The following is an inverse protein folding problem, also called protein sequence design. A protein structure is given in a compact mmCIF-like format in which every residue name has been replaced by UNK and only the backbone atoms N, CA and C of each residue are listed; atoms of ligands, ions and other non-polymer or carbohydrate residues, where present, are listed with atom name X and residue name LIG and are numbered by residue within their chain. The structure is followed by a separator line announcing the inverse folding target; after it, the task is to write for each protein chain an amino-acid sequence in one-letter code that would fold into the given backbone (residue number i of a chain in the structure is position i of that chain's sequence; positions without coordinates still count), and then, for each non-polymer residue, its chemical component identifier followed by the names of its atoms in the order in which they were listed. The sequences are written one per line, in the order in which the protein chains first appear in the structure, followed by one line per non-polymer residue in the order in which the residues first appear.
data_IF_972652287203
#
_entry.id   IF_972652287203
#
_cell.length_a   1.000
_cell.length_b   1.000
_cell.length_c   1.000
_cell.angle_alpha   90.00
_cell.angle_beta   90.00
_cell.angle_gamma   90.00
#
_symmetry.space_group_name_H-M   'P 1'
#
loop_
_entity.id
_entity.type
_entity.pdbx_description
1 polymer ?
#
# COMPACT_ATOMS: atom_id res chain seq x y z
N UNK A 1 -20.30 36.11 9.71
CA UNK A 1 -22.14 35.67 9.74
C UNK A 1 -22.07 34.48 8.79
N UNK A 2 -21.78 33.81 8.64
CA UNK A 2 -21.91 32.93 7.29
C UNK A 2 -22.32 31.40 6.97
N UNK A 3 -22.41 30.89 8.16
CA UNK A 3 -22.57 29.13 8.58
C UNK A 3 -24.09 28.81 8.54
N UNK A 4 -25.30 29.30 8.40
CA UNK A 4 -26.51 29.12 9.18
C UNK A 4 -27.03 28.05 8.04
N UNK A 5 -26.21 28.22 6.78
CA UNK A 5 -27.50 27.96 5.24
C UNK A 5 -27.12 26.90 4.96
N UNK A 6 -25.73 26.25 5.14
CA UNK A 6 -25.46 25.04 5.29
C UNK A 6 -25.98 23.67 5.75
N UNK A 7 -26.51 24.05 7.16
CA UNK A 7 -27.36 23.24 8.00
C UNK A 7 -28.99 22.87 7.57
N UNK A 8 -29.51 23.48 7.18
CA UNK A 8 -31.10 23.77 6.98
C UNK A 8 -31.42 22.93 5.24
N UNK A 9 -29.81 22.64 4.33
CA UNK A 9 -30.00 21.90 3.08
C UNK A 9 -30.18 20.71 3.13
N UNK A 10 -29.56 19.58 4.22
CA UNK A 10 -29.79 18.55 4.16
C UNK A 10 -30.94 17.62 4.26
N UNK A 11 -31.92 19.08 5.38
CA UNK A 11 -33.08 18.87 6.33
C UNK A 11 -33.96 18.43 5.22
N UNK A 12 -33.92 19.40 4.66
CA UNK A 12 -34.71 19.75 2.98
C UNK A 12 -35.04 19.11 2.00
N UNK A 13 -33.61 18.69 1.71
CA UNK A 13 -33.44 17.10 0.74
C UNK A 13 -33.64 16.40 1.10
N UNK A 14 -33.93 15.95 2.32
CA UNK A 14 -33.89 14.61 2.80
C UNK A 14 -35.87 14.25 2.75
N UNK A 15 -36.76 15.58 2.90
CA UNK A 15 -38.19 15.12 3.18
C UNK A 15 -38.30 15.03 1.15
N UNK A 16 -37.45 15.84 0.42
CA UNK A 16 -38.15 15.64 -1.11
C UNK A 16 -37.63 14.28 -1.27
N UNK A 17 -36.73 13.84 -1.02
CA UNK A 17 -35.87 12.52 -1.16
C UNK A 17 -36.98 11.10 -0.51
N UNK A 18 -38.05 11.69 0.55
CA UNK A 18 -38.44 10.83 0.82
C UNK A 18 -39.99 10.91 0.84
N UNK A 19 -40.36 12.04 -0.01
CA UNK A 19 -41.71 11.52 -1.09
C UNK A 19 -42.42 10.29 -1.44
N UNK A 20 -43.03 9.85 -1.25
CA UNK A 20 -43.77 8.87 -1.60
C UNK A 20 -43.17 7.72 -1.85
N UNK A 21 -42.40 7.08 -0.66
CA UNK A 21 -41.79 6.13 -0.34
C UNK A 21 -42.26 4.58 -0.56
N UNK A 22 -44.01 4.94 0.12
CA UNK A 22 -44.85 3.38 -0.01
C UNK A 22 -45.25 2.98 -1.45
N UNK A 23 -45.38 4.11 -2.42
CA UNK A 23 -45.83 3.54 -3.66
C UNK A 23 -44.66 3.19 -4.01
N UNK A 24 -43.44 3.73 -3.99
CA UNK A 24 -41.64 3.06 -4.92
C UNK A 24 -41.76 1.82 -4.41
N UNK A 25 -41.70 1.74 -3.13
CA UNK A 25 -41.55 0.25 -2.32
C UNK A 25 -42.42 -0.41 -3.09
N UNK A 26 -43.78 -0.55 -2.97
CA UNK A 26 -44.82 -1.46 -3.37
C UNK A 26 -43.99 -1.53 -4.97
N UNK A 27 -44.31 -0.40 -5.84
CA UNK A 27 -43.89 -0.74 -7.06
C UNK A 27 -42.49 -1.97 -7.86
N UNK A 28 -41.57 -1.60 -6.53
CA UNK A 28 -40.48 -2.65 -6.40
C UNK A 28 -40.54 -3.61 -6.22
N UNK A 29 -41.38 -4.03 -4.95
CA UNK A 29 -42.00 -5.12 -4.60
C UNK A 29 -42.71 -5.95 -5.50
N UNK A 30 -43.75 -5.47 -5.93
CA UNK A 30 -44.90 -6.16 -7.61
C UNK A 30 -43.96 -6.54 -9.05
N UNK A 31 -43.02 -6.29 -8.56
CA UNK A 31 -41.82 -6.92 -9.80
C UNK A 31 -41.73 -8.34 -10.04
N UNK A 32 -42.23 -9.00 -10.54
CA UNK A 32 -41.83 -10.07 -11.13
C UNK A 32 -40.42 -10.88 -10.84
N UNK A 33 -39.84 -9.75 -11.44
CA UNK A 33 -38.24 -9.87 -11.33
C UNK A 33 -37.33 -8.81 -10.83
N UNK A 34 -36.39 -8.97 -9.87
CA UNK A 34 -35.57 -7.70 -9.41
C UNK A 34 -34.71 -7.21 -10.71
N UNK A 35 -34.18 -6.29 -10.97
CA UNK A 35 -33.27 -5.78 -12.08
C UNK A 35 -31.74 -6.64 -11.56
N UNK A 36 -31.02 -6.97 -12.61
CA UNK A 36 -30.16 -7.84 -12.21
C UNK A 36 -28.85 -6.56 -11.06
N UNK A 37 -28.55 -7.26 -10.47
CA UNK A 37 -27.45 -6.07 -9.40
C UNK A 37 -26.23 -5.17 -10.49
N UNK A 38 -26.07 -3.99 -10.10
CA UNK A 38 -25.23 -3.24 -10.62
C UNK A 38 -23.67 -4.04 -10.67
N UNK A 39 -22.90 -4.31 -11.45
CA UNK A 39 -21.80 -4.37 -11.80
C UNK A 39 -20.79 -3.63 -11.78
N UNK A 40 -19.85 -3.75 -11.38
CA UNK A 40 -18.25 -3.05 -11.08
C UNK A 40 -18.12 -2.57 -12.20
N UNK A 41 -17.51 -1.31 -12.39
CA UNK A 41 -17.50 -0.79 -13.80
C UNK A 41 -15.96 -0.88 -14.54
N UNK A 42 -15.23 -1.92 -14.55
CA UNK A 42 -14.19 -2.92 -14.58
C UNK A 42 -14.61 -3.87 -15.46
N UNK A 43 -15.64 -4.48 -14.66
CA UNK A 43 -16.69 -5.80 -15.41
C UNK A 43 -17.48 -5.05 -16.55
N UNK A 44 -17.87 -3.84 -16.21
CA UNK A 44 -18.89 -3.55 -16.81
C UNK A 44 -18.22 -3.08 -18.46
N UNK A 45 -17.21 -2.39 -18.77
CA UNK A 45 -16.41 -2.34 -19.59
C UNK A 45 -15.87 -3.22 -20.49
N UNK A 46 -16.19 -4.20 -19.76
CA UNK A 46 -14.99 -5.41 -20.64
C UNK A 46 -16.41 -6.08 -21.29
N UNK A 47 -17.72 -6.21 -20.69
CA UNK A 47 -18.60 -6.32 -21.34
C UNK A 47 -18.93 -5.92 -22.64
N UNK A 48 -19.10 -4.38 -22.32
CA UNK A 48 -19.40 -3.47 -23.51
C UNK A 48 -18.41 -3.59 -24.00
N UNK A 49 -17.25 -3.87 -24.18
CA UNK A 49 -16.22 -4.39 -25.15
C UNK A 49 -16.70 -5.67 -26.33
N UNK A 50 -16.83 -6.45 -25.21
CA UNK A 50 -16.98 -7.94 -25.85
C UNK A 50 -18.51 -8.02 -26.64
N UNK A 51 -19.51 -7.34 -26.14
CA UNK A 51 -20.56 -6.71 -26.85
C UNK A 51 -20.61 -6.41 -28.48
N UNK A 52 -19.43 -5.50 -28.45
CA UNK A 52 -19.30 -4.92 -29.19
C UNK A 52 -18.65 -5.72 -30.35
N UNK A 53 -17.76 -6.33 -30.12
CA UNK A 53 -16.28 -6.78 -31.13
C UNK A 53 -17.16 -8.30 -31.60
N UNK A 54 -18.09 -8.88 -30.87
CA UNK A 54 -18.62 -10.40 -30.90
C UNK A 54 -20.17 -10.39 -30.91
N UNK A 55 -21.27 -9.58 -31.75
CA UNK A 55 -22.45 -9.18 -31.29
C UNK A 55 -23.50 -10.37 -31.27
N UNK A 56 -22.67 -11.37 -32.40
CA UNK A 56 -23.43 -12.95 -32.15
C UNK A 56 -23.03 -13.32 -31.04
N UNK A 57 -22.24 -13.78 -30.73
CA UNK A 57 -21.63 -14.58 -29.32
C UNK A 57 -22.91 -14.16 -28.51
N UNK A 58 -22.61 -12.51 -28.11
CA UNK A 58 -23.25 -12.28 -26.89
C UNK A 58 -24.69 -12.39 -27.04
N UNK A 59 -25.11 -12.68 -28.29
CA UNK A 59 -27.09 -12.91 -28.73
C UNK A 59 -27.21 -14.16 -28.18
N UNK A 60 -26.00 -15.29 -28.70
CA UNK A 60 -26.58 -16.79 -28.72
C UNK A 60 -25.93 -16.80 -27.31
N UNK A 61 -24.96 -16.28 -26.50
CA UNK A 61 -25.20 -16.79 -24.85
C UNK A 61 -26.31 -16.49 -24.01
N UNK A 62 -27.34 -15.76 -24.38
CA UNK A 62 -28.94 -15.31 -23.94
C UNK A 62 -29.37 -16.21 -24.31
N UNK A 63 -29.32 -17.56 -25.67
CA UNK A 63 -30.63 -18.37 -25.82
C UNK A 63 -29.82 -19.66 -25.12
N UNK A 64 -30.21 -20.72 -25.03
CA UNK A 64 -30.25 -22.21 -24.74
C UNK A 64 -29.23 -22.99 -26.11
N UNK A 65 -27.60 -23.57 -26.16
CA UNK A 65 -27.78 -24.09 -27.30
C UNK A 65 -27.69 -25.67 -26.73
N UNK A 66 -29.11 -26.05 -27.65
CA UNK A 66 -29.21 -27.34 -28.15
C UNK A 66 -28.40 -28.69 -27.99
N UNK A 67 -27.59 -27.82 -29.04
CA UNK A 67 -26.17 -29.05 -29.45
C UNK A 67 -25.58 -29.22 -28.56
N UNK A 68 -25.44 -28.19 -27.77
CA UNK A 68 -23.94 -28.04 -26.73
C UNK A 68 -24.69 -28.70 -25.51
N UNK A 69 -25.61 -28.75 -25.43
CA UNK A 69 -26.20 -29.74 -24.08
C UNK A 69 -26.50 -31.11 -24.07
N UNK A 70 -26.67 -31.39 -25.60
CA UNK A 70 -26.57 -32.39 -25.70
C UNK A 70 -25.38 -33.30 -25.80
N UNK A 71 -23.71 -32.49 -26.16
CA UNK A 71 -22.83 -32.90 -26.29
C UNK A 71 -22.54 -33.28 -24.95
N UNK A 72 -22.49 -32.21 -24.16
CA UNK A 72 -22.38 -31.69 -22.76
C UNK A 72 -23.21 -32.89 -21.44
N UNK A 73 -24.10 -33.87 -22.07
CA UNK A 73 -24.08 -34.96 -21.30
C UNK A 73 -23.52 -36.37 -21.90
N UNK A 74 -23.11 -36.22 -23.08
CA UNK A 74 -22.65 -37.79 -23.30
C UNK A 74 -21.01 -37.44 -23.17
N UNK A 75 -20.24 -36.49 -23.03
CA UNK A 75 -18.96 -36.27 -21.96
C UNK A 75 -18.51 -36.45 -20.85
N UNK A 76 -18.51 -37.69 -20.73
CA UNK A 76 -17.54 -38.03 -19.51
C UNK A 76 -16.02 -37.47 -19.18
N UNK A 77 -15.87 -36.59 -18.42
CA UNK A 77 -14.54 -36.37 -18.26
C UNK A 77 -14.07 -37.16 -17.23
N UNK A 78 -13.08 -38.11 -17.33
CA UNK A 78 -12.27 -38.68 -16.37
C UNK A 78 -11.21 -37.96 -15.90
N UNK A 79 -10.41 -37.05 -15.09
CA UNK A 79 -9.87 -36.55 -14.53
C UNK A 79 -8.80 -37.59 -14.54
N UNK A 80 -7.45 -37.95 -15.45
CA UNK A 80 -6.47 -38.96 -15.27
C UNK A 80 -5.37 -37.91 -15.15
N UNK A 81 -4.95 -37.57 -13.23
CA UNK A 81 -3.68 -36.78 -13.09
C UNK A 81 -4.02 -36.55 -11.82
N UNK A 82 -2.55 -36.36 -11.00
CA UNK A 82 -2.45 -36.18 -9.44
C UNK A 82 -2.75 -34.35 -9.92
N UNK A 83 -4.35 -33.78 -9.02
CA UNK A 83 -4.14 -32.80 -8.84
C UNK A 83 -2.96 -32.09 -8.42
N UNK A 84 -2.88 -30.60 -8.64
CA UNK A 84 -2.26 -29.68 -8.27
C UNK A 84 -2.28 -29.78 -6.67
N UNK A 85 -1.58 -30.23 -5.76
CA UNK A 85 -1.67 -29.82 -4.09
C UNK A 85 -1.70 -28.70 -3.85
N UNK A 86 -2.81 -28.32 -3.93
CA UNK A 86 -3.20 -27.02 -3.30
C UNK A 86 -2.70 -26.18 -2.19
N UNK A 87 -1.48 -25.75 -2.10
CA UNK A 87 -0.77 -25.39 -0.89
C UNK A 87 -1.54 -24.49 -0.28
N UNK A 88 -2.53 -25.30 0.58
CA UNK A 88 -3.20 -24.21 1.67
C UNK A 88 -2.37 -23.18 1.90
N UNK A 89 -2.23 -21.95 1.37
CA UNK A 89 -1.33 -20.91 2.22
C UNK A 89 -2.10 -20.29 3.73
N UNK A 90 -0.70 -20.67 4.90
CA UNK A 90 -1.15 -20.79 5.67
C UNK A 90 -1.44 -19.55 6.35
N UNK A 91 -3.09 -18.96 6.77
CA UNK A 91 -3.42 -18.04 7.30
C UNK A 91 -1.90 -17.33 8.15
N UNK A 92 -2.50 -16.17 8.10
CA UNK A 92 -1.02 -14.96 8.72
C UNK A 92 -1.35 -15.58 10.41
N UNK A 93 -0.31 -16.49 10.87
CA UNK A 93 -0.08 -16.48 12.39
C UNK A 93 -0.35 -15.48 13.14
N UNK A 94 0.07 -14.24 12.80
CA UNK A 94 0.03 -13.16 13.98
C UNK A 94 -1.06 -12.29 13.23
N UNK A 95 -1.69 -11.33 14.24
CA UNK A 95 -2.66 -10.90 14.48
C UNK A 95 -2.29 -9.50 14.96
N UNK A 96 -0.85 -9.33 14.54
CA UNK A 96 -0.51 -8.15 15.06
C UNK A 96 -1.23 -6.88 13.83
N UNK A 97 -1.07 -5.82 14.75
CA UNK A 97 -1.17 -4.44 14.02
C UNK A 97 0.07 -4.64 12.90
N UNK A 98 0.62 -4.17 11.85
CA UNK A 98 1.70 -4.05 10.81
C UNK A 98 1.63 -2.34 11.51
N UNK A 99 3.03 -2.50 11.69
CA UNK A 99 3.46 -0.86 11.90
C UNK A 99 3.51 -0.18 10.72
N UNK A 100 2.87 1.10 10.70
CA UNK A 100 3.18 2.17 9.23
C UNK A 100 4.42 2.18 9.42
N UNK A 101 4.74 2.49 8.54
CA UNK A 101 6.40 2.68 7.39
C UNK A 101 6.42 4.19 8.00
N UNK A 102 7.94 4.31 8.56
CA UNK A 102 8.11 5.14 9.20
C UNK A 102 8.40 6.90 7.78
N UNK A 103 8.31 6.48 6.56
CA UNK A 103 8.28 7.38 5.62
C UNK A 103 6.74 7.12 4.36
N UNK A 104 5.77 5.83 5.48
CA UNK A 104 4.64 6.29 4.41
C UNK A 104 4.86 5.01 3.38
N UNK A 105 5.91 4.43 2.94
CA UNK A 105 6.04 3.28 2.70
C UNK A 105 6.98 2.33 3.23
N UNK A 106 6.12 0.93 2.26
CA UNK A 106 7.75 0.15 2.65
C UNK A 106 8.82 -0.02 2.21
N UNK A 107 10.36 0.29 3.05
CA UNK A 107 11.32 0.05 2.19
C UNK A 107 11.73 -1.48 2.23
N UNK A 108 12.30 -1.87 0.28
CA UNK A 108 12.65 -3.25 -0.17
C UNK A 108 13.91 -3.74 1.12
N UNK A 109 13.59 -5.15 1.24
CA UNK A 109 14.27 -6.03 1.97
C UNK A 109 16.05 -5.64 1.80
N UNK A 110 15.74 -6.00 -0.08
CA UNK A 110 17.20 -6.02 -0.65
C UNK A 110 17.57 -4.49 -1.55
N UNK A 111 18.37 -4.21 -1.43
CA UNK A 111 18.73 -3.12 -2.30
C UNK A 111 19.61 -3.31 -3.42
N UNK A 112 19.41 -3.26 -4.45
CA UNK A 112 19.94 -3.25 -6.05
C UNK A 112 21.77 -2.31 -5.68
N UNK A 113 22.48 -2.73 -6.34
CA UNK A 113 23.95 -1.77 -6.35
C UNK A 113 23.96 -0.37 -7.14
N UNK A 114 23.84 0.80 -7.02
CA UNK A 114 23.93 1.88 -7.79
C UNK A 114 22.24 2.57 -7.30
N UNK A 115 21.34 2.09 -6.00
CA UNK A 115 20.29 2.41 -5.56
C UNK A 115 20.19 3.01 -4.51
N UNK A 116 19.54 3.69 -3.48
CA UNK A 116 19.89 4.03 -1.95
C UNK A 116 18.38 4.18 -1.44
N UNK A 117 17.82 3.78 -0.17
CA UNK A 117 16.72 4.15 0.27
C UNK A 117 16.16 5.45 1.34
N UNK A 118 15.25 5.98 0.85
CA UNK A 118 15.05 6.99 1.69
C UNK A 118 15.59 7.86 2.76
N UNK A 119 15.57 6.51 3.80
CA UNK A 119 16.23 5.98 5.54
C UNK A 119 17.89 6.70 5.09
N UNK A 120 18.45 6.03 4.17
CA UNK A 120 20.28 6.35 4.08
C UNK A 120 20.35 7.58 2.88
N UNK A 121 19.05 7.45 2.32
CA UNK A 121 19.38 9.36 1.53
C UNK A 121 19.30 10.27 2.45
N UNK A 122 18.35 10.44 3.58
CA UNK A 122 18.50 11.38 4.54
C UNK A 122 19.62 11.19 5.34
N UNK A 123 20.01 9.84 5.91
CA UNK A 123 21.13 9.75 6.53
C UNK A 123 22.60 10.64 6.30
N UNK A 124 22.82 10.18 4.92
CA UNK A 124 24.00 11.00 4.49
C UNK A 124 24.27 12.61 4.08
N UNK A 125 22.83 13.29 3.75
CA UNK A 125 22.86 14.48 4.07
C UNK A 125 22.47 14.68 5.29
N UNK A 126 22.23 14.52 6.45
CA UNK A 126 22.32 15.11 7.53
C UNK A 126 23.75 14.60 8.00
N UNK A 127 24.90 13.91 7.57
CA UNK A 127 25.89 13.34 7.86
C UNK A 127 26.53 14.63 7.38
N UNK A 128 26.57 14.87 5.84
CA UNK A 128 27.34 16.06 5.35
C UNK A 128 27.06 17.56 5.96
N UNK A 129 25.72 17.48 6.19
CA UNK A 129 25.49 18.79 7.10
C UNK A 129 26.14 19.46 8.02
N UNK A 130 26.50 18.12 8.95
CA UNK A 130 26.95 18.14 10.24
C UNK A 130 28.48 18.06 10.36
N UNK A 131 29.33 17.13 8.95
CA UNK A 131 30.68 17.07 9.25
C UNK A 131 30.91 16.71 7.19
N UNK A 132 31.06 18.41 6.82
CA UNK A 132 30.95 18.32 5.61
C UNK A 132 32.33 17.79 5.06
N UNK A 133 33.62 17.95 5.71
CA UNK A 133 35.03 17.55 5.54
C UNK A 133 34.96 15.90 5.51
N UNK A 134 34.38 14.98 6.55
CA UNK A 134 33.83 13.56 6.37
C UNK A 134 33.40 13.08 5.65
N UNK A 135 31.92 13.36 5.44
CA UNK A 135 31.09 12.92 4.04
C UNK A 135 31.01 13.96 2.72
N UNK A 136 32.19 13.52 2.48
CA UNK A 136 32.15 14.69 0.86
C UNK A 136 31.59 13.59 -0.34
N UNK A 137 30.87 14.07 -1.37
CA UNK A 137 30.59 13.24 -2.27
C UNK A 137 31.37 12.17 -2.48
N UNK A 138 32.08 12.12 -3.33
CA UNK A 138 33.32 10.98 -3.34
C UNK A 138 33.02 9.74 -2.64
N UNK A 139 32.99 10.34 -0.69
CA UNK A 139 32.90 9.33 0.09
C UNK A 139 31.82 8.34 -0.42
N UNK A 140 30.54 9.49 -0.05
CA UNK A 140 29.37 8.79 0.40
C UNK A 140 29.12 8.08 -1.47
N UNK A 141 29.79 8.56 -2.50
CA UNK A 141 29.66 7.46 -3.90
C UNK A 141 30.23 6.17 -3.63
N UNK A 142 31.42 6.58 -2.99
CA UNK A 142 32.07 4.76 -3.22
C UNK A 142 31.31 3.87 -1.55
N UNK A 143 30.79 4.45 -0.68
CA UNK A 143 30.01 3.22 0.41
C UNK A 143 28.79 2.92 -0.41
N UNK A 144 28.28 3.41 -1.04
CA UNK A 144 26.69 3.28 -1.56
C UNK A 144 26.90 2.72 -2.87
N UNK A 145 27.79 3.21 -3.93
CA UNK A 145 28.09 2.47 -5.03
C UNK A 145 27.38 3.43 -5.74
N UNK A 146 27.47 4.60 -5.52
CA UNK A 146 26.56 5.56 -6.09
C UNK A 146 27.17 6.26 -7.26
N UNK A 147 26.79 7.04 -8.24
CA UNK A 147 27.13 7.70 -9.70
C UNK A 147 27.73 9.58 -8.53
N UNK A 148 29.39 10.04 -8.53
CA UNK A 148 29.54 10.98 -7.95
C UNK A 148 28.84 11.95 -8.46
N UNK A 149 28.54 11.86 -9.95
CA UNK A 149 27.73 13.21 -9.97
C UNK A 149 26.58 13.26 -9.26
N UNK A 150 25.61 12.71 -9.29
CA UNK A 150 24.53 12.80 -8.66
C UNK A 150 24.25 13.21 -7.31
N UNK A 151 25.31 12.31 -6.69
CA UNK A 151 25.75 12.31 -5.35
C UNK A 151 25.83 13.84 -4.99
N UNK A 152 26.62 14.67 -5.63
CA UNK A 152 27.37 15.98 -5.64
C UNK A 152 25.98 17.08 -5.80
N UNK A 153 25.19 16.66 -6.55
CA UNK A 153 23.99 17.29 -6.81
C UNK A 153 22.85 17.08 -5.89
N UNK A 154 22.82 15.62 -5.07
CA UNK A 154 21.90 15.73 -4.24
C UNK A 154 22.78 16.38 -2.91
N UNK A 155 23.96 16.65 -2.49
CA UNK A 155 24.01 17.30 -1.66
C UNK A 155 24.20 18.18 -1.33
N UNK A 156 24.26 19.37 -2.70
CA UNK A 156 24.15 20.61 -3.14
C UNK A 156 22.60 21.46 -2.99
N UNK A 157 21.70 20.23 -3.13
CA UNK A 157 20.32 20.57 -3.70
C UNK A 157 19.60 20.94 -2.59
N UNK A 158 19.93 19.64 -1.77
CA UNK A 158 18.94 19.23 -0.51
C UNK A 158 19.50 19.33 0.86
N UNK A 159 18.77 19.79 1.83
CA UNK A 159 19.59 19.57 3.36
C UNK A 159 18.44 19.39 4.16
N UNK A 160 18.29 19.30 5.63
CA UNK A 160 17.74 18.71 6.35
C UNK A 160 16.98 20.23 7.08
N UNK A 161 16.05 20.73 7.04
CA UNK A 161 15.36 21.69 8.18
C UNK A 161 16.06 21.72 9.92
N UNK A 162 16.70 22.20 9.80
CA UNK A 162 17.43 22.86 11.45
C UNK A 162 16.37 23.54 12.23
N UNK A 163 15.89 23.35 13.38
CA UNK A 163 14.95 23.74 14.24
C UNK A 163 15.61 24.87 15.03
N UNK A 164 15.68 25.83 14.68
CA UNK A 164 16.21 26.91 15.33
C UNK A 164 15.53 27.57 16.37
N UNK A 165 15.67 27.04 17.81
CA UNK A 165 14.92 27.49 18.98
C UNK A 165 15.47 28.89 19.99
N UNK A 166 15.54 30.12 19.18
CA UNK A 166 15.43 30.95 20.12
C UNK A 166 15.85 30.75 21.71
N UNK A 167 16.59 31.71 22.49
CA UNK A 167 16.73 31.57 23.09
C UNK A 167 15.79 31.92 24.16
N UNK A 168 15.15 33.65 24.14
CA UNK A 168 14.23 34.51 24.31
C UNK A 168 12.39 32.92 24.61
N UNK A 169 12.28 32.03 23.43
CA UNK A 169 11.26 30.92 23.25
C UNK A 169 11.68 29.94 24.58
N UNK A 170 13.23 29.62 24.53
CA UNK A 170 13.42 28.26 25.29
C UNK A 170 12.86 29.04 27.06
N UNK A 171 13.33 30.53 27.12
CA UNK A 171 12.86 30.72 28.63
C UNK A 171 11.41 31.04 29.01
N UNK A 172 10.52 30.99 28.01
CA UNK A 172 9.18 31.41 28.30
C UNK A 172 8.49 30.02 28.13
N UNK A 173 9.41 29.27 27.17
CA UNK A 173 8.44 27.61 26.91
C UNK A 173 9.35 26.79 27.29
N UNK A 174 10.16 26.31 28.87
CA UNK A 174 10.86 25.58 29.25
C UNK A 174 10.05 24.15 28.51
N UNK A 175 9.26 24.29 29.32
CA UNK A 175 8.19 22.80 29.27
C UNK A 175 8.05 21.95 27.99
N UNK A 176 7.63 23.45 26.94
CA UNK A 176 7.68 23.13 25.37
C UNK A 176 8.88 22.54 24.94
N UNK A 177 9.99 22.94 24.94
CA UNK A 177 11.16 22.60 24.54
C UNK A 177 11.51 21.15 25.58
N UNK A 178 11.26 20.81 26.32
CA UNK A 178 11.61 19.76 27.30
C UNK A 178 10.93 18.82 26.55
N UNK A 179 9.70 18.65 26.30
CA UNK A 179 8.66 17.89 25.21
C UNK A 179 9.49 17.62 23.80
N UNK A 180 9.73 18.71 22.98
CA UNK A 180 10.56 18.63 21.72
C UNK A 180 11.60 17.94 22.18
N UNK A 181 12.52 18.07 22.89
CA UNK A 181 13.36 17.36 23.02
C UNK A 181 13.35 15.63 23.24
N UNK A 182 12.37 15.36 24.06
CA UNK A 182 11.84 13.80 24.20
C UNK A 182 11.02 13.05 22.83
N UNK A 183 10.56 14.24 22.30
CA UNK A 183 9.94 13.62 20.92
C UNK A 183 11.13 13.53 20.05
N UNK A 184 12.69 14.04 20.32
CA UNK A 184 13.52 13.47 19.18
C UNK A 184 14.14 12.36 20.22
N UNK A 185 13.60 10.77 19.64
CA UNK A 185 14.61 9.63 19.59
C UNK A 185 15.90 9.82 19.16
N UNK A 186 17.12 9.43 19.61
CA UNK A 186 18.03 9.27 18.32
C UNK A 186 17.28 8.55 17.78
N UNK A 187 18.03 8.19 16.71
CA UNK A 187 17.91 7.40 15.22
C UNK A 187 18.50 6.35 16.00
N UNK A 188 18.08 5.20 16.13
CA UNK A 188 18.88 4.20 16.80
C UNK A 188 19.91 3.42 15.53
N UNK A 189 21.22 3.85 16.02
CA UNK A 189 22.15 3.14 14.95
C UNK A 189 21.97 1.73 15.37
N UNK A 190 21.13 0.88 14.15
CA UNK A 190 20.90 -0.45 14.93
C UNK A 190 22.27 -1.19 14.57
N UNK A 191 22.65 -1.26 15.43
CA UNK A 191 24.37 -2.10 15.33
C UNK A 191 23.46 -3.40 14.67
N UNK A 192 23.77 -3.74 13.49
CA UNK A 192 24.27 -4.79 12.43
C UNK A 192 24.77 -5.55 13.33
N UNK A 193 23.52 -6.47 14.00
CA UNK A 193 24.29 -7.93 14.60
C UNK A 193 25.14 -8.85 13.78
N UNK A 194 26.26 -8.52 14.48
CA UNK A 194 27.51 -9.41 13.65
C UNK A 194 27.28 -11.10 13.45
N UNK A 195 26.92 -11.87 12.85
CA UNK A 195 26.10 -13.02 12.02
C UNK A 195 27.48 -13.96 13.16
N UNK A 196 26.18 -14.41 14.71
CA UNK A 196 26.49 -15.52 14.95
C UNK A 196 27.52 -16.75 14.30
N UNK A 197 28.73 -17.07 14.38
CA UNK A 197 29.32 -18.48 13.49
C UNK A 197 28.00 -19.29 14.19
N UNK A 198 27.35 -20.14 13.18
CA UNK A 198 26.63 -21.38 13.41
C UNK A 198 27.86 -22.14 12.57
N UNK A 199 28.40 -22.58 13.28
CA UNK A 199 29.80 -23.57 13.12
C UNK A 199 30.63 -23.88 14.54
N UNK A 200 30.00 -24.40 15.68
CA UNK A 200 30.44 -24.82 17.05
C UNK A 200 29.29 -25.88 17.94
N UNK A 201 28.66 -27.02 16.92
CA UNK A 201 28.17 -28.21 17.32
C UNK A 201 27.71 -29.34 16.71
N UNK A 202 29.30 -29.69 16.49
CA UNK A 202 29.12 -31.11 16.01
C UNK A 202 30.73 -31.57 16.67
N UNK A 203 30.95 -31.95 17.83
CA UNK A 203 31.59 -32.84 18.65
C UNK A 203 31.50 -32.81 19.95
N UNK A 204 30.28 -34.04 20.10
CA UNK A 204 30.44 -35.18 21.33
C UNK A 204 28.98 -35.40 21.08
N UNK A 205 29.37 -36.70 20.48
CA UNK A 205 28.81 -38.31 20.29
C UNK A 205 29.40 -39.29 19.97
N UNK A 206 30.62 -39.77 21.27
CA UNK A 206 30.94 -41.27 21.22
C UNK A 206 31.50 -41.12 22.45
N UNK A 207 30.83 -42.09 22.99
CA UNK A 207 31.14 -43.32 24.03
C UNK A 207 30.50 -43.79 24.44
#
# INVERSE_FOLDING_TARGET
MGNRISELLPTVTRSFKNYNIENRSHRFIQKDKLPAAPRHDSTADILEKFSKEHPELYEAQKAKDNVLDERLKTLQIDSTGKNQDIVAKKLPESRKETEDPEFGFDEPASIPEGKVTLRKTLEFILNHQKYPEEYTSEQVAKEYKLDPVQVKHVLKHFQTFELHVSNEFKKRNEKAVKYLSSQRQEPTVYKLAESTDLSKDKKTANK
#
